data_IF_604778620774
#
_entry.id   IF_604778620774
#
_cell.length_a   1.000
_cell.length_b   1.000
_cell.length_c   1.000
_cell.angle_alpha   90.00
_cell.angle_beta   90.00
_cell.angle_gamma   90.00
#
_symmetry.space_group_name_H-M   'P 1'
#
loop_
_entity.id
_entity.type
_entity.pdbx_description
1 polymer ?
#
# COMPACT_ATOMS: atom_id res chain seq x y z
N UNK A 1 4.46 60.71 18.45
CA UNK A 1 5.95 59.73 19.38
C UNK A 1 6.24 58.47 18.31
N UNK A 2 7.50 59.33 17.07
CA UNK A 2 8.41 59.22 16.62
C UNK A 2 9.33 57.80 16.83
N UNK A 3 10.02 57.28 15.98
CA UNK A 3 10.37 57.66 15.13
C UNK A 3 11.19 56.02 14.49
N UNK A 4 11.37 56.65 12.99
CA UNK A 4 11.40 55.84 11.54
C UNK A 4 13.05 56.20 11.77
N UNK A 5 13.88 55.32 11.04
CA UNK A 5 15.08 55.82 10.60
C UNK A 5 15.11 54.59 9.55
N UNK A 6 15.18 55.15 8.44
CA UNK A 6 15.83 55.04 6.95
C UNK A 6 17.24 56.12 6.77
N UNK A 7 18.36 55.55 5.91
CA UNK A 7 19.63 56.40 6.13
C UNK A 7 19.45 56.37 4.42
N UNK A 8 19.58 57.82 3.74
CA UNK A 8 19.61 58.30 2.72
C UNK A 8 20.62 58.99 2.34
N UNK A 9 21.37 59.53 1.66
CA UNK A 9 22.05 60.44 0.59
C UNK A 9 23.55 60.51 0.70
N UNK A 10 24.63 61.12 -0.11
CA UNK A 10 24.04 61.66 -1.51
C UNK A 10 24.29 61.44 -3.01
N UNK A 11 23.90 62.00 -3.74
CA UNK A 11 23.95 62.27 -4.86
C UNK A 11 25.65 63.39 -5.51
N UNK A 12 25.96 63.21 -6.50
CA UNK A 12 26.70 63.96 -7.38
C UNK A 12 27.16 63.32 -8.58
N UNK A 13 26.45 64.65 -9.35
CA UNK A 13 26.17 64.88 -11.00
C UNK A 13 28.13 65.11 -11.42
N UNK A 14 27.90 64.60 -12.88
CA UNK A 14 29.03 65.23 -13.62
C UNK A 14 29.96 64.72 -14.46
N UNK A 15 30.04 64.91 -15.76
CA UNK A 15 30.50 64.48 -17.29
C UNK A 15 31.33 63.69 -17.54
N UNK A 16 31.12 63.47 -18.64
CA UNK A 16 31.54 62.57 -19.94
C UNK A 16 33.15 63.45 -19.77
N UNK A 17 34.56 62.66 -20.07
CA UNK A 17 35.66 63.04 -20.71
C UNK A 17 36.40 61.27 -20.87
N UNK A 18 36.44 60.90 -22.20
CA UNK A 18 37.69 59.63 -22.52
C UNK A 18 38.94 60.33 -21.87
N UNK A 19 39.30 58.41 -21.40
CA UNK A 19 40.99 58.26 -21.77
C UNK A 19 41.18 56.96 -22.19
N UNK A 20 41.45 56.91 -23.10
CA UNK A 20 42.52 55.77 -23.69
C UNK A 20 43.45 55.50 -22.86
N UNK A 21 44.17 54.20 -22.66
CA UNK A 21 45.56 53.89 -22.26
C UNK A 21 45.77 52.82 -23.20
N UNK A 22 47.12 53.17 -23.22
CA UNK A 22 47.70 52.56 -24.46
C UNK A 22 48.26 50.70 -24.21
N UNK A 23 48.43 49.80 -25.37
CA UNK A 23 48.94 48.80 -25.38
C UNK A 23 50.78 49.06 -25.60
N UNK A 24 51.70 48.70 -25.15
CA UNK A 24 52.72 47.89 -25.70
C UNK A 24 52.86 46.30 -26.25
N UNK A 25 52.77 46.62 -27.60
CA UNK A 25 53.30 45.84 -28.32
C UNK A 25 54.92 45.25 -28.53
N UNK A 26 54.74 43.98 -28.24
CA UNK A 26 56.31 43.53 -28.57
C UNK A 26 56.21 42.00 -29.86
N UNK A 27 56.59 42.60 -30.81
CA UNK A 27 56.70 41.47 -31.85
C UNK A 27 58.10 41.14 -32.34
N UNK A 28 58.88 40.44 -32.37
CA UNK A 28 59.92 40.46 -32.77
C UNK A 28 59.67 40.46 -34.81
N UNK A 29 60.45 41.32 -35.29
CA UNK A 29 60.61 41.18 -36.85
C UNK A 29 62.04 40.46 -37.07
N UNK A 30 61.36 39.28 -37.33
CA UNK A 30 62.65 38.54 -38.91
C UNK A 30 61.68 37.15 -39.60
N UNK A 31 61.65 37.66 -40.90
CA UNK A 31 61.14 37.09 -41.91
C UNK A 31 62.62 35.67 -42.10
N UNK A 32 61.88 34.81 -41.73
CA UNK A 32 62.38 33.14 -42.56
C UNK A 32 62.00 32.78 -43.47
N UNK A 33 62.93 32.59 -44.55
CA UNK A 33 62.57 31.53 -46.00
C UNK A 33 61.74 31.05 -46.25
N UNK A 34 61.28 30.81 -47.49
CA UNK A 34 60.20 29.40 -47.69
C UNK A 34 61.30 28.86 -48.40
N UNK A 35 61.68 27.95 -47.61
CA UNK A 35 62.10 26.02 -48.44
C UNK A 35 60.72 25.59 -48.88
N UNK A 36 60.90 24.57 -50.20
CA UNK A 36 59.77 24.08 -51.16
C UNK A 36 59.89 22.68 -49.77
N UNK A 37 58.90 22.33 -50.06
CA UNK A 37 58.63 20.43 -49.52
C UNK A 37 57.76 20.20 -48.63
N UNK A 38 56.77 20.64 -47.95
CA UNK A 38 55.96 19.59 -47.32
C UNK A 38 54.57 19.62 -47.87
N UNK A 39 54.39 18.54 -47.70
CA UNK A 39 53.05 18.09 -48.48
C UNK A 39 51.54 18.40 -47.23
N UNK A 40 50.85 19.04 -48.14
CA UNK A 40 49.68 18.95 -46.66
C UNK A 40 48.87 18.12 -46.46
N UNK A 41 48.72 17.75 -45.62
CA UNK A 41 47.87 17.03 -44.95
C UNK A 41 46.81 17.27 -45.65
N UNK A 42 45.97 16.48 -47.03
CA UNK A 42 44.40 16.34 -47.06
C UNK A 42 43.96 15.99 -45.82
N UNK A 43 43.42 16.55 -45.33
CA UNK A 43 42.06 16.67 -44.01
C UNK A 43 40.86 16.79 -45.29
N UNK A 44 39.80 15.78 -45.26
CA UNK A 44 38.73 15.66 -46.22
C UNK A 44 38.11 16.87 -44.81
N UNK A 45 37.42 17.46 -45.86
CA UNK A 45 36.59 18.57 -45.12
C UNK A 45 35.77 17.53 -44.74
N UNK A 46 35.27 17.48 -43.32
CA UNK A 46 34.04 16.96 -42.53
C UNK A 46 33.01 17.89 -42.74
N UNK A 47 32.12 17.45 -44.04
CA UNK A 47 30.86 17.69 -44.51
C UNK A 47 30.23 17.09 -43.09
N UNK A 48 29.81 18.06 -42.17
CA UNK A 48 28.58 18.38 -41.30
C UNK A 48 27.40 18.12 -42.25
N UNK A 49 27.16 16.45 -42.65
CA UNK A 49 25.76 16.11 -42.90
C UNK A 49 24.99 16.74 -41.52
N UNK A 50 24.44 17.42 -41.58
CA UNK A 50 23.12 17.93 -41.41
C UNK A 50 22.30 16.69 -41.55
N UNK A 51 21.80 15.57 -40.74
CA UNK A 51 21.01 14.31 -41.63
C UNK A 51 19.59 15.06 -41.26
N UNK A 52 19.66 15.92 -41.99
CA UNK A 52 17.81 15.95 -41.59
C UNK A 52 17.01 14.88 -42.14
N UNK A 53 16.61 14.29 -41.21
CA UNK A 53 15.94 13.25 -40.87
C UNK A 53 14.52 13.48 -41.43
N UNK A 54 14.12 13.25 -42.38
CA UNK A 54 12.82 13.62 -42.85
C UNK A 54 11.81 12.69 -42.54
N UNK A 55 10.88 13.70 -41.95
CA UNK A 55 9.71 13.13 -41.25
C UNK A 55 8.94 11.50 -41.39
N UNK A 56 9.07 10.78 -42.70
CA UNK A 56 8.72 9.58 -43.05
C UNK A 56 10.09 8.78 -42.48
N UNK A 57 11.02 9.10 -42.45
CA UNK A 57 12.19 8.31 -41.75
C UNK A 57 12.32 7.99 -40.29
N UNK A 58 11.67 9.51 -39.54
CA UNK A 58 11.46 8.78 -37.76
C UNK A 58 10.08 8.20 -37.99
N UNK A 59 9.05 7.79 -38.62
CA UNK A 59 7.91 6.97 -38.51
C UNK A 59 8.19 5.90 -38.73
N UNK A 60 8.85 5.73 -39.48
CA UNK A 60 9.46 4.36 -40.16
C UNK A 60 10.46 3.82 -38.75
N UNK A 61 11.62 4.74 -38.09
CA UNK A 61 11.87 4.10 -37.28
C UNK A 61 11.23 4.22 -35.76
N UNK A 62 10.65 4.61 -35.66
CA UNK A 62 9.39 4.71 -34.55
C UNK A 62 8.40 3.24 -34.59
N UNK A 63 8.16 3.18 -35.67
CA UNK A 63 7.58 1.99 -35.79
C UNK A 63 8.41 0.52 -35.86
N UNK A 64 9.51 0.40 -36.12
CA UNK A 64 10.59 -0.45 -36.53
C UNK A 64 11.17 -0.74 -34.90
N UNK A 65 11.38 -0.10 -33.99
CA UNK A 65 12.14 0.09 -32.84
C UNK A 65 11.40 -1.06 -31.78
N UNK A 66 11.58 -1.78 -31.39
CA UNK A 66 11.70 -2.66 -29.77
C UNK A 66 12.97 -2.04 -29.20
N UNK A 67 12.69 -0.44 -29.41
CA UNK A 67 13.77 -0.22 -28.24
C UNK A 67 13.12 -0.34 -27.01
N UNK A 68 14.07 -0.45 -26.18
CA UNK A 68 13.85 0.21 -24.32
C UNK A 68 13.39 1.42 -24.25
N UNK A 69 12.60 1.47 -23.60
CA UNK A 69 11.73 3.02 -23.44
C UNK A 69 12.98 4.22 -22.97
N UNK A 70 14.19 3.77 -22.60
CA UNK A 70 15.38 4.94 -22.32
C UNK A 70 15.96 5.71 -23.68
N UNK A 71 15.89 4.62 -24.90
CA UNK A 71 16.54 4.68 -25.99
C UNK A 71 16.08 5.84 -27.11
N UNK A 72 14.54 5.92 -26.87
CA UNK A 72 13.74 6.37 -27.73
C UNK A 72 14.03 7.56 -27.84
N UNK A 73 14.48 8.97 -26.78
CA UNK A 73 13.86 10.29 -26.09
C UNK A 73 15.47 10.54 -26.94
N UNK A 74 16.98 10.15 -27.13
CA UNK A 74 17.97 10.51 -27.41
C UNK A 74 18.30 10.57 -28.92
N UNK A 75 16.82 10.02 -29.40
CA UNK A 75 17.25 9.43 -30.99
C UNK A 75 16.39 10.48 -31.79
N UNK A 76 15.01 11.42 -30.78
CA UNK A 76 14.27 12.20 -31.04
C UNK A 76 15.15 12.95 -32.16
N UNK A 77 14.81 14.09 -33.12
CA UNK A 77 14.84 15.19 -33.74
C UNK A 77 14.96 16.18 -32.50
N UNK A 78 15.54 17.27 -32.44
CA UNK A 78 15.26 18.09 -31.31
C UNK A 78 14.06 19.26 -30.83
N UNK A 79 13.53 19.61 -32.30
CA UNK A 79 12.12 20.21 -32.45
C UNK A 79 11.13 18.93 -31.52
N UNK A 80 11.18 17.80 -31.90
CA UNK A 80 10.32 16.63 -31.06
C UNK A 80 10.64 16.35 -29.65
N UNK A 81 12.05 15.84 -29.40
CA UNK A 81 12.39 15.83 -28.24
C UNK A 81 12.00 17.03 -27.28
N UNK A 82 11.97 18.37 -27.77
CA UNK A 82 11.72 19.66 -27.15
C UNK A 82 9.93 19.87 -26.78
N UNK A 83 9.13 19.15 -27.98
CA UNK A 83 7.72 18.64 -27.54
C UNK A 83 7.23 17.57 -26.60
N UNK A 84 8.28 16.65 -26.82
CA UNK A 84 8.32 15.79 -25.04
C UNK A 84 8.50 16.33 -24.00
N UNK A 85 9.70 17.08 -24.08
CA UNK A 85 9.86 18.07 -22.77
C UNK A 85 8.53 19.14 -22.39
N UNK A 86 8.14 19.38 -22.96
CA UNK A 86 6.81 20.05 -23.05
C UNK A 86 5.74 19.60 -22.93
N UNK A 87 5.58 18.07 -22.64
CA UNK A 87 4.30 17.21 -22.73
C UNK A 87 4.89 16.45 -20.79
N UNK A 88 5.96 16.23 -20.55
CA UNK A 88 6.07 16.51 -19.25
C UNK A 88 6.09 17.46 -18.39
N UNK A 89 6.73 18.70 -18.82
CA UNK A 89 5.66 19.47 -17.86
C UNK A 89 4.19 19.52 -17.65
N UNK A 90 3.22 19.49 -18.71
CA UNK A 90 1.99 19.59 -18.32
C UNK A 90 1.30 18.07 -17.70
N UNK A 91 2.06 16.96 -18.18
CA UNK A 91 1.75 15.80 -16.87
C UNK A 91 2.15 15.99 -15.48
N UNK A 92 3.65 16.70 -15.47
CA UNK A 92 3.13 17.21 -13.83
C UNK A 92 2.59 18.43 -13.21
N UNK A 93 2.00 19.17 -14.39
CA UNK A 93 0.79 19.75 -13.85
C UNK A 93 -0.77 18.87 -13.16
N UNK A 94 -1.19 17.66 -14.38
CA UNK A 94 -1.64 17.01 -14.17
C UNK A 94 -1.44 16.11 -12.86
N UNK A 95 -0.38 15.65 -12.29
CA UNK A 95 0.40 14.87 -11.26
C UNK A 95 -0.22 16.25 -10.09
N UNK A 96 0.05 17.37 -9.80
CA UNK A 96 -0.36 18.19 -8.84
C UNK A 96 -1.73 18.49 -8.76
N UNK A 97 -2.39 17.99 -9.47
CA UNK A 97 -4.15 18.13 -9.81
C UNK A 97 -4.67 16.96 -8.93
N UNK A 98 -3.83 15.91 -9.31
CA UNK A 98 -4.00 14.35 -8.83
C UNK A 98 -3.80 14.29 -7.18
N UNK A 99 -3.00 14.83 -6.88
CA UNK A 99 -2.52 14.74 -5.49
C UNK A 99 -2.89 15.89 -4.85
N UNK A 100 -3.98 16.94 -5.22
CA UNK A 100 -4.99 17.75 -5.02
C UNK A 100 -6.38 16.30 -4.52
N UNK A 101 -6.54 15.82 -5.62
CA UNK A 101 -7.77 14.61 -5.77
C UNK A 101 -7.54 14.09 -4.41
N UNK A 102 -6.67 13.30 -4.31
CA UNK A 102 -6.39 12.14 -3.30
C UNK A 102 -6.28 12.39 -1.63
N UNK A 103 -5.42 13.91 -1.45
CA UNK A 103 -5.89 14.58 -0.10
C UNK A 103 -6.96 15.16 0.20
N UNK A 104 -7.79 15.75 -0.66
CA UNK A 104 -9.46 15.68 -0.59
C UNK A 104 -9.93 14.41 -0.64
N UNK A 105 -9.74 13.20 -1.02
CA UNK A 105 -10.14 12.08 -1.19
C UNK A 105 -10.42 11.56 0.70
N UNK A 106 -9.07 11.89 0.77
CA UNK A 106 -8.36 11.19 2.11
C UNK A 106 -9.27 12.13 3.69
N UNK A 107 -9.75 13.47 3.37
CA UNK A 107 -10.54 14.51 3.98
C UNK A 107 -11.62 13.48 3.93
N UNK A 108 -12.45 13.60 2.78
CA UNK A 108 -13.65 12.91 2.65
C UNK A 108 -13.95 11.87 3.39
N UNK A 109 -13.15 10.86 3.51
CA UNK A 109 -13.11 9.90 3.89
C UNK A 109 -12.75 9.49 5.77
N UNK A 110 -12.25 10.49 5.61
CA UNK A 110 -12.17 11.10 7.68
C UNK A 110 -13.12 11.40 8.31
N UNK A 111 -13.85 12.21 6.93
CA UNK A 111 -15.50 13.49 7.76
C UNK A 111 -16.52 12.28 7.41
N UNK A 112 -16.31 10.87 6.13
CA UNK A 112 -17.62 10.14 6.38
C UNK A 112 -17.01 8.95 7.51
N UNK A 113 -15.79 8.50 7.99
CA UNK A 113 -15.60 7.71 8.91
C UNK A 113 -16.75 8.53 10.30
N UNK A 114 -16.31 9.47 10.61
CA UNK A 114 -17.23 10.05 11.14
C UNK A 114 -19.10 9.79 11.79
N UNK A 115 -19.07 9.29 10.40
CA UNK A 115 -20.57 9.54 10.12
C UNK A 115 -20.95 7.96 10.42
N UNK A 116 -20.16 6.74 10.09
CA UNK A 116 -20.00 5.60 10.04
C UNK A 116 -19.95 5.67 11.40
N UNK A 117 -19.02 6.27 12.64
CA UNK A 117 -18.69 5.55 13.54
C UNK A 117 -20.19 5.55 14.82
N UNK A 118 -21.15 5.99 14.73
CA UNK A 118 -22.14 5.79 15.37
C UNK A 118 -23.42 4.74 15.07
N UNK A 119 -22.51 4.17 14.12
CA UNK A 119 -23.27 2.84 13.01
C UNK A 119 -23.00 1.67 13.98
N UNK A 120 -21.35 2.53 13.85
CA UNK A 120 -20.25 1.27 13.98
C UNK A 120 -20.59 0.47 15.81
N UNK A 121 -20.83 1.72 16.45
CA UNK A 121 -21.02 2.03 18.06
C UNK A 121 -22.61 1.13 18.57
N UNK A 122 -23.32 1.52 17.84
CA UNK A 122 -24.84 0.56 17.34
C UNK A 122 -24.99 -0.74 17.13
N UNK A 123 -24.07 -1.11 16.48
CA UNK A 123 -23.45 -2.99 15.90
C UNK A 123 -22.88 -3.00 16.92
N UNK A 124 -21.65 -2.89 17.68
CA UNK A 124 -20.92 -2.80 18.82
C UNK A 124 -21.84 -3.04 20.01
N UNK A 125 -22.64 -2.29 19.89
CA UNK A 125 -23.82 -2.44 21.09
C UNK A 125 -24.37 -3.53 21.22
N UNK A 126 -25.47 -3.81 19.88
CA UNK A 126 -25.84 -5.14 19.52
C UNK A 126 -24.96 -6.38 19.74
N UNK A 127 -23.65 -6.29 19.61
CA UNK A 127 -22.88 -8.01 19.18
C UNK A 127 -22.84 -8.13 20.25
N UNK A 128 -22.32 -6.80 21.81
CA UNK A 128 -22.21 -6.78 23.07
C UNK A 128 -23.51 -7.78 23.93
N UNK A 129 -24.84 -7.37 23.44
CA UNK A 129 -26.03 -7.63 24.26
C UNK A 129 -26.03 -6.45 25.18
N UNK A 130 -25.54 -5.31 24.72
CA UNK A 130 -25.72 -4.07 25.70
C UNK A 130 -27.21 -3.54 25.36
N UNK A 131 -27.40 -3.39 24.16
CA UNK A 131 -28.65 -2.80 23.54
C UNK A 131 -29.22 -4.27 22.57
N UNK A 132 -30.42 -4.80 22.73
CA UNK A 132 -31.32 -5.30 21.62
C UNK A 132 -31.29 -4.58 20.79
N UNK A 133 -31.55 -5.40 19.55
CA UNK A 133 -32.46 -4.72 18.14
C UNK A 133 -33.56 -3.72 18.41
N UNK A 134 -33.94 -2.89 17.87
CA UNK A 134 -34.57 -2.30 17.70
C UNK A 134 -35.86 -3.21 16.89
N UNK A 135 -37.54 -2.98 16.69
CA UNK A 135 -38.33 -3.82 15.92
C UNK A 135 -38.07 -3.05 14.70
N UNK A 136 -38.26 -1.73 14.28
CA UNK A 136 -37.97 -1.01 13.45
C UNK A 136 -36.25 -1.45 12.49
N UNK A 137 -34.82 -2.00 13.62
CA UNK A 137 -33.80 -2.61 12.96
C UNK A 137 -34.10 -4.09 12.43
N UNK A 138 -35.14 -4.44 13.09
CA UNK A 138 -35.55 -5.61 12.45
C UNK A 138 -36.47 -6.03 11.26
N UNK A 139 -37.22 -5.66 11.23
CA UNK A 139 -38.15 -5.21 10.34
C UNK A 139 -37.09 -4.68 8.23
N UNK A 140 -36.22 -3.75 9.35
CA UNK A 140 -35.30 -3.91 7.80
C UNK A 140 -34.68 -4.25 7.48
N UNK A 141 -34.03 -5.28 8.27
CA UNK A 141 -33.21 -6.80 8.41
C UNK A 141 -34.04 -7.48 7.45
N UNK A 142 -35.00 -7.96 7.81
CA UNK A 142 -35.95 -8.64 6.70
C UNK A 142 -36.24 -8.51 5.68
N UNK A 143 -36.61 -7.19 5.49
CA UNK A 143 -36.67 -6.81 4.23
C UNK A 143 -35.56 -6.76 3.02
N UNK A 144 -34.08 -6.74 3.49
CA UNK A 144 -33.20 -6.82 3.03
C UNK A 144 -33.04 -8.35 2.74
N UNK A 145 -32.81 -9.06 3.72
CA UNK A 145 -32.92 -10.54 3.47
C UNK A 145 -33.82 -10.81 2.43
N UNK A 146 -35.27 -10.40 2.88
CA UNK A 146 -36.55 -10.64 1.32
C UNK A 146 -36.01 -10.16 0.27
N UNK A 147 -35.14 -9.22 0.05
CA UNK A 147 -34.97 -9.02 -1.50
C UNK A 147 -33.59 -9.54 -1.92
N UNK A 148 -33.04 -10.07 -1.08
CA UNK A 148 -31.94 -10.74 -1.84
C UNK A 148 -32.19 -12.27 -1.79
N UNK A 149 -32.83 -12.77 -1.11
CA UNK A 149 -33.49 -14.61 -1.42
C UNK A 149 -35.05 -14.40 -0.93
N UNK A 150 -35.90 -14.36 -1.69
CA UNK A 150 -37.13 -14.12 -0.81
C UNK A 150 -37.55 -15.32 -0.03
N UNK A 151 -37.19 -16.73 -0.76
CA UNK A 151 -37.38 -17.92 -0.26
C UNK A 151 -37.11 -18.44 1.04
N UNK A 152 -35.36 -18.08 0.91
CA UNK A 152 -34.71 -18.92 1.92
C UNK A 152 -34.91 -17.42 3.21
N UNK A 153 -35.56 -16.23 3.12
CA UNK A 153 -35.86 -15.19 3.90
C UNK A 153 -37.24 -16.24 4.56
N UNK A 154 -38.15 -16.40 3.78
CA UNK A 154 -39.10 -16.54 4.06
C UNK A 154 -39.05 -18.11 5.28
N UNK A 155 -38.17 -18.89 4.60
CA UNK A 155 -37.50 -19.87 5.56
C UNK A 155 -36.97 -19.85 6.78
N UNK A 156 -36.04 -19.12 6.73
CA UNK A 156 -35.58 -18.35 7.95
C UNK A 156 -36.65 -17.78 9.03
N UNK A 157 -37.71 -16.99 9.02
CA UNK A 157 -37.85 -16.47 9.40
C UNK A 157 -39.09 -17.25 10.27
N UNK A 158 -39.95 -18.36 9.08
CA UNK A 158 -40.44 -19.24 9.71
C UNK A 158 -39.74 -20.05 10.73
N UNK A 159 -38.58 -20.63 10.80
CA UNK A 159 -37.54 -20.94 11.92
C UNK A 159 -37.20 -20.46 12.78
N UNK A 160 -37.14 -19.42 12.64
CA UNK A 160 -37.17 -17.82 13.94
C UNK A 160 -38.10 -18.32 14.59
N UNK A 161 -39.30 -18.03 14.11
CA UNK A 161 -40.48 -18.03 15.01
C UNK A 161 -41.28 -19.34 15.41
N UNK A 162 -40.79 -20.34 14.99
CA UNK A 162 -40.77 -21.84 15.65
C UNK A 162 -39.50 -22.19 16.42
N UNK A 163 -38.22 -21.19 16.17
CA UNK A 163 -36.91 -21.57 17.57
C UNK A 163 -37.37 -20.24 18.56
N UNK A 164 -38.06 -19.27 18.65
CA UNK A 164 -38.30 -18.40 19.39
C UNK A 164 -39.94 -19.02 20.69
N UNK A 165 -40.32 -20.19 19.99
CA UNK A 165 -41.39 -20.70 21.01
C UNK A 165 -41.09 -21.99 21.42
N UNK A 166 -39.78 -22.40 21.47
CA UNK A 166 -38.96 -23.20 21.93
C UNK A 166 -37.62 -23.08 22.79
N UNK A 167 -37.34 -21.90 22.81
CA UNK A 167 -35.93 -21.09 23.69
C UNK A 167 -35.96 -21.95 24.90
N UNK A 168 -34.49 -22.38 25.09
CA UNK A 168 -33.83 -23.10 26.63
C UNK A 168 -34.26 -21.77 27.31
N UNK A 169 -33.57 -22.54 28.84
CA UNK A 169 -33.00 -21.31 29.67
C UNK A 169 -31.67 -20.62 29.44
N UNK A 170 -30.96 -21.80 28.55
CA UNK A 170 -29.73 -21.55 28.06
C UNK A 170 -29.58 -20.64 26.72
N UNK A 171 -30.32 -20.93 26.12
CA UNK A 171 -30.71 -19.40 24.65
C UNK A 171 -31.42 -18.53 25.34
N UNK A 172 -31.67 -18.40 26.33
CA UNK A 172 -31.70 -16.70 26.77
C UNK A 172 -31.40 -16.16 27.93
N UNK A 173 -30.31 -17.03 28.14
CA UNK A 173 -28.86 -16.67 28.89
C UNK A 173 -28.08 -15.80 28.13
N UNK A 174 -27.99 -16.72 26.38
CA UNK A 174 -26.77 -15.69 25.51
C UNK A 174 -26.73 -14.10 25.61
N UNK A 175 -25.69 -13.70 25.76
CA UNK A 175 -26.00 -11.91 25.13
C UNK A 175 -25.26 -12.05 24.19
N UNK A 176 -25.57 -10.33 23.35
CA UNK A 176 -25.05 -10.70 21.85
C UNK A 176 -25.40 -11.40 21.03
N UNK A 177 -23.61 -11.65 20.16
CA UNK A 177 -23.86 -12.56 19.34
C UNK A 177 -22.40 -13.04 19.47
N UNK A 178 -22.15 -14.19 19.96
CA UNK A 178 -20.40 -15.10 20.37
C UNK A 178 -20.34 -15.34 19.17
N UNK A 179 -18.33 -14.82 19.26
CA UNK A 179 -17.55 -15.08 18.32
C UNK A 179 -18.13 -14.28 16.83
N UNK A 180 -18.93 -13.35 16.56
CA UNK A 180 -18.62 -12.79 15.32
C UNK A 180 -18.09 -12.46 14.77
N UNK A 181 -16.98 -11.91 15.66
CA UNK A 181 -15.41 -11.31 14.90
C UNK A 181 -14.58 -12.30 14.30
N UNK A 182 -14.72 -13.52 15.23
CA UNK A 182 -13.70 -14.56 15.03
C UNK A 182 -14.23 -15.33 13.77
N UNK A 183 -15.96 -15.38 13.60
CA UNK A 183 -16.52 -16.11 12.33
C UNK A 183 -16.64 -15.07 11.08
N UNK A 184 -16.84 -13.63 10.90
CA UNK A 184 -16.15 -12.80 10.41
C UNK A 184 -15.01 -13.04 9.56
N UNK A 185 -13.80 -12.89 10.38
CA UNK A 185 -12.66 -12.73 9.78
C UNK A 185 -12.17 -14.13 9.31
N UNK A 186 -13.11 -15.53 9.75
CA UNK A 186 -12.57 -16.73 9.21
C UNK A 186 -12.98 -16.79 7.70
N UNK A 187 -14.65 -16.36 7.49
CA UNK A 187 -15.09 -15.62 6.35
C UNK A 187 -14.60 -15.36 5.29
N UNK A 188 -12.97 -14.90 5.71
CA UNK A 188 -12.21 -13.62 4.70
C UNK A 188 -11.10 -15.23 4.03
N UNK A 189 -11.17 -14.90 2.99
CA UNK A 189 -10.02 -15.71 2.55
C UNK A 189 -8.64 -16.09 2.81
N UNK A 190 -8.14 -14.30 2.87
CA UNK A 190 -6.65 -14.08 3.32
C UNK A 190 -6.31 -14.27 5.22
N UNK A 191 -7.61 -13.77 5.43
CA UNK A 191 -7.35 -14.16 6.97
C UNK A 191 -7.71 -15.14 7.56
N UNK A 192 -8.04 -16.18 7.21
CA UNK A 192 -8.83 -17.92 7.38
C UNK A 192 -7.46 -18.61 7.28
N UNK A 193 -6.71 -18.15 6.70
CA UNK A 193 -5.02 -19.28 6.62
C UNK A 193 -4.32 -18.54 7.47
N UNK A 194 -4.14 -17.31 7.65
CA UNK A 194 -3.27 -16.62 8.71
C UNK A 194 -3.85 -17.47 10.69
N UNK A 195 -5.34 -17.92 10.95
CA UNK A 195 -6.11 -17.89 11.93
C UNK A 195 -6.13 -19.71 12.21
N UNK A 196 -4.77 -19.91 13.16
CA UNK A 196 -4.85 -21.03 13.75
C UNK A 196 -5.59 -21.35 14.47
N UNK A 197 -6.26 -22.84 14.85
CA UNK A 197 -6.88 -23.46 15.67
C UNK A 197 -6.59 -22.61 17.23
N UNK A 198 -5.56 -22.73 17.75
CA UNK A 198 -5.12 -21.86 19.11
C UNK A 198 -5.20 -20.45 19.00
N UNK A 199 -5.22 -19.88 17.83
CA UNK A 199 -5.58 -18.25 18.09
C UNK A 199 -7.13 -18.04 18.39
N UNK A 200 -8.34 -18.95 17.60
CA UNK A 200 -9.53 -18.87 17.35
C UNK A 200 -9.90 -18.85 19.14
N UNK A 201 -9.14 -19.47 20.15
CA UNK A 201 -9.87 -19.13 21.48
C UNK A 201 -9.33 -17.98 22.13
N UNK A 202 -8.31 -17.34 21.36
CA UNK A 202 -7.96 -15.88 21.77
C UNK A 202 -8.79 -14.72 20.92
N UNK A 203 -8.93 -14.95 19.79
CA UNK A 203 -9.97 -14.49 18.79
C UNK A 203 -11.29 -14.54 19.11
N UNK A 204 -12.12 -15.36 19.83
CA UNK A 204 -13.00 -15.81 20.45
C UNK A 204 -13.67 -14.43 21.81
N UNK A 205 -12.72 -13.94 22.46
CA UNK A 205 -12.93 -12.65 23.06
C UNK A 205 -12.68 -11.56 22.17
N UNK A 206 -12.45 -11.33 20.92
CA UNK A 206 -12.61 -10.17 20.63
C UNK A 206 -14.19 -9.42 20.16
N UNK A 207 -13.68 -8.27 20.43
CA UNK A 207 -15.20 -8.17 20.92
C UNK A 207 -15.39 -6.29 19.91
N UNK A 208 -14.72 -5.92 19.11
CA UNK A 208 -14.79 -4.59 17.83
C UNK A 208 -13.19 -4.75 17.04
N UNK A 209 -13.09 -4.38 16.01
CA UNK A 209 -12.65 -3.81 15.24
C UNK A 209 -12.91 -2.30 14.52
N UNK A 210 -12.25 -1.49 15.32
CA UNK A 210 -12.36 -0.07 14.70
C UNK A 210 -11.24 0.37 13.32
N UNK A 211 -11.74 1.40 12.69
CA UNK A 211 -11.00 2.08 11.89
C UNK A 211 -10.27 3.21 12.83
N UNK A 212 -9.65 3.83 12.53
CA UNK A 212 -8.64 5.38 13.03
C UNK A 212 -7.78 5.84 11.92
N UNK A 213 -8.30 6.97 11.27
CA UNK A 213 -7.24 7.70 10.77
C UNK A 213 -6.22 8.73 11.51
N UNK A 214 -4.89 8.70 10.89
CA UNK A 214 -3.70 9.13 11.23
C UNK A 214 -3.94 10.66 11.06
N UNK A 215 -3.51 11.65 11.69
CA UNK A 215 -2.92 12.73 11.70
C UNK A 215 -2.29 12.91 10.50
N UNK A 216 -2.59 14.41 10.06
CA UNK A 216 -2.21 14.80 8.40
C UNK A 216 -0.90 15.02 8.20
N UNK A 217 -0.15 15.09 9.57
CA UNK A 217 1.63 15.26 9.82
C UNK A 217 2.12 13.78 9.69
N UNK A 218 1.59 12.92 9.80
CA UNK A 218 1.70 11.50 9.60
C UNK A 218 0.56 10.80 8.79
N UNK A 219 0.24 10.77 7.61
CA UNK A 219 -0.55 10.29 6.92
C UNK A 219 -0.70 8.69 6.85
N UNK A 220 -1.84 7.75 6.74
CA UNK A 220 -2.23 6.45 7.47
C UNK A 220 -3.37 6.23 7.60
N UNK A 221 -3.25 5.02 8.46
CA UNK A 221 -4.76 4.78 9.33
C UNK A 221 -4.20 3.39 10.29
N UNK A 222 -5.43 3.52 10.98
CA UNK A 222 -5.13 2.49 12.97
C UNK A 222 -5.88 1.33 12.66
N UNK A 223 -5.74 0.16 12.40
CA UNK A 223 -6.59 -0.98 12.93
C UNK A 223 -6.47 -0.94 14.75
N UNK A 224 -7.76 -0.76 14.87
CA UNK A 224 -7.67 -1.20 17.02
C UNK A 224 -8.44 -2.27 17.30
N UNK A 225 -8.13 -3.92 17.68
CA UNK A 225 -8.70 -4.65 18.17
C UNK A 225 -9.13 -4.70 19.27
N UNK A 226 -10.63 -4.82 19.94
CA UNK A 226 -10.95 -4.54 20.97
C UNK A 226 -10.95 -5.84 22.04
N UNK A 227 -10.22 -6.69 23.06
CA UNK A 227 -10.61 -7.75 23.01
C UNK A 227 -11.40 -7.18 24.93
N UNK A 228 -12.12 -8.24 25.04
CA UNK A 228 -12.64 -8.39 26.20
C UNK A 228 -11.53 -9.26 27.53
N UNK A 229 -11.73 -8.87 28.61
CA UNK A 229 -10.97 -9.53 29.65
C UNK A 229 -10.41 -11.40 29.26
N UNK A 230 -9.43 -11.66 28.96
CA UNK A 230 -8.93 -13.10 28.24
C UNK A 230 -8.17 -13.72 29.32
N UNK A 231 -7.97 -15.02 28.98
CA UNK A 231 -6.85 -15.78 29.05
C UNK A 231 -5.35 -15.79 28.60
N UNK A 232 -5.29 -15.09 27.59
CA UNK A 232 -4.14 -15.17 26.74
C UNK A 232 -3.12 -14.42 27.23
N UNK A 233 -3.49 -12.95 27.17
CA UNK A 233 -3.04 -11.39 27.31
C UNK A 233 -3.71 -10.74 28.18
N UNK A 234 -2.73 -9.22 28.69
CA UNK A 234 -3.19 -8.39 29.51
C UNK A 234 -3.73 -7.90 28.66
N UNK A 235 -3.90 -6.92 27.19
CA UNK A 235 -4.16 -6.17 26.72
C UNK A 235 -5.46 -5.75 26.30
N UNK A 236 -6.30 -4.66 26.57
CA UNK A 236 -7.49 -4.75 26.51
C UNK A 236 -8.06 -4.21 24.86
N UNK A 237 -6.71 -3.93 23.85
CA UNK A 237 -6.73 -3.91 23.25
C UNK A 237 -5.55 -3.88 22.35
N UNK A 238 -5.23 -4.24 20.89
CA UNK A 238 -4.16 -4.14 20.00
C UNK A 238 -4.62 -3.49 18.84
N UNK A 239 -3.51 -2.85 18.47
CA UNK A 239 -3.07 -1.81 17.48
C UNK A 239 -2.28 -2.12 16.35
N UNK A 240 -2.33 -1.88 14.89
CA UNK A 240 -2.17 -2.49 14.08
C UNK A 240 -1.95 -0.73 13.37
N UNK A 241 -0.79 0.06 12.85
CA UNK A 241 -0.99 1.27 12.12
C UNK A 241 -0.09 1.44 11.17
N UNK A 242 -0.55 1.52 9.82
CA UNK A 242 0.16 2.27 8.48
C UNK A 242 0.28 3.16 8.29
N UNK A 243 1.06 3.85 7.94
CA UNK A 243 1.90 5.12 7.26
C UNK A 243 2.11 4.79 6.38
N UNK A 244 1.74 6.35 5.77
CA UNK A 244 1.90 6.21 4.17
C UNK A 244 2.93 7.35 3.96
N UNK A 245 3.44 7.11 2.73
CA UNK A 245 4.90 8.52 2.53
C UNK A 245 4.40 9.70 2.46
N UNK A 246 5.13 10.31 2.56
CA UNK A 246 4.60 12.32 2.05
C UNK A 246 4.48 12.03 0.34
N UNK A 247 5.07 11.56 0.30
CA UNK A 247 4.83 11.21 -1.68
C UNK A 247 4.22 11.05 -2.20
N UNK A 248 2.96 11.22 -2.88
CA UNK A 248 2.48 10.21 -3.22
C UNK A 248 3.45 9.52 -4.17
N UNK A 249 2.67 8.30 -4.74
CA UNK A 249 3.64 7.57 -5.89
C UNK A 249 3.04 7.57 -7.54
N UNK A 250 4.13 7.19 -8.66
CA UNK A 250 4.08 7.88 -9.73
C UNK A 250 2.44 7.41 -10.19
N UNK A 251 1.82 6.45 -9.94
CA UNK A 251 0.21 6.38 -10.16
C UNK A 251 -1.00 7.55 -9.49
N UNK A 252 -0.42 8.19 -8.29
CA UNK A 252 -1.09 9.33 -7.56
C UNK A 252 -1.01 8.50 -6.25
N UNK A 253 -0.92 7.70 -6.15
CA UNK A 253 -1.94 6.79 -4.75
C UNK A 253 -0.71 6.90 -3.82
N UNK A 254 -1.46 6.72 -2.12
CA UNK A 254 -0.72 6.58 -1.35
C UNK A 254 0.63 5.49 -1.28
N UNK A 255 1.52 5.60 -1.50
CA UNK A 255 2.52 4.93 -0.76
C UNK A 255 3.29 4.24 0.56
N UNK A 256 2.45 2.91 1.30
CA UNK A 256 2.93 2.47 2.27
C UNK A 256 4.22 2.74 2.87
N UNK A 257 4.75 3.49 3.59
CA UNK A 257 5.95 3.54 4.48
C UNK A 257 6.53 2.23 5.05
N UNK A 258 5.81 2.18 6.22
CA UNK A 258 6.10 1.12 7.24
C UNK A 258 4.93 0.78 7.96
N UNK A 259 4.74 -0.49 8.69
CA UNK A 259 3.85 -1.22 9.26
C UNK A 259 4.18 -0.72 11.04
N UNK A 260 3.66 -0.37 11.81
CA UNK A 260 3.71 -0.37 13.29
C UNK A 260 2.70 -1.79 13.50
N UNK A 261 2.86 -2.59 14.33
CA UNK A 261 1.97 -3.12 15.24
C UNK A 261 2.40 -2.96 16.59
N UNK A 262 1.68 -3.99 17.94
CA UNK A 262 1.31 -3.85 19.14
C UNK A 262 2.42 -4.86 20.25
N UNK A 263 2.84 -4.43 21.28
CA UNK A 263 3.31 -5.25 22.05
C UNK A 263 2.55 -6.31 22.10
N UNK A 264 2.45 -7.54 22.62
CA UNK A 264 1.23 -8.31 22.76
C UNK A 264 1.66 -8.86 24.49
N UNK A 265 1.55 -8.62 25.66
CA UNK A 265 1.49 -8.70 26.91
C UNK A 265 1.59 -9.76 27.18
N UNK A 266 1.78 -10.98 26.62
CA UNK A 266 1.35 -12.61 27.00
C UNK A 266 1.41 -13.01 28.22
N UNK A 267 0.35 -13.81 29.05
CA UNK A 267 0.39 -14.00 30.22
C UNK A 267 1.45 -15.67 29.91
N UNK A 268 1.21 -16.23 31.24
CA UNK A 268 2.25 -17.38 31.08
C UNK A 268 2.16 -18.35 30.47
N UNK A 269 2.92 -18.83 29.86
CA UNK A 269 2.55 -19.73 28.54
C UNK A 269 1.35 -19.91 27.87
N UNK A 270 1.10 -18.41 27.37
CA UNK A 270 -0.05 -18.58 26.41
C UNK A 270 0.27 -17.70 25.53
N UNK A 271 1.41 -17.33 25.25
CA UNK A 271 2.18 -16.92 23.85
C UNK A 271 2.07 -18.07 22.42
N UNK A 272 0.77 -17.47 21.53
CA UNK A 272 0.38 -18.31 20.73
C UNK A 272 1.56 -17.82 19.46
N UNK A 273 2.50 -17.17 19.80
CA UNK A 273 3.52 -17.11 18.43
C UNK A 273 4.60 -17.41 18.59
N UNK A 274 5.16 -18.32 19.61
CA UNK A 274 6.25 -19.00 19.93
C UNK A 274 5.77 -20.64 20.17
N UNK A 275 6.60 -21.53 20.15
CA UNK A 275 6.94 -22.80 20.68
C UNK A 275 7.88 -22.88 21.55
N UNK A 276 8.06 -23.77 22.42
CA UNK A 276 9.11 -24.03 23.51
C UNK A 276 9.60 -25.32 23.10
N UNK A 277 10.69 -25.50 22.37
CA UNK A 277 11.51 -26.77 22.36
C UNK A 277 12.52 -26.92 23.55
N UNK A 278 12.03 -28.34 24.32
CA UNK A 278 12.89 -28.89 25.54
C UNK A 278 13.79 -29.68 24.71
N UNK A 279 15.34 -29.66 24.68
CA UNK A 279 16.52 -30.06 23.93
C UNK A 279 17.19 -30.36 25.49
N UNK A 280 16.89 -31.88 25.89
CA UNK A 280 17.89 -32.65 26.72
C UNK A 280 19.77 -32.30 26.44
N UNK A 281 20.34 -31.50 27.40
CA UNK A 281 21.88 -31.53 26.60
C UNK A 281 22.61 -32.09 28.00
N UNK A 282 23.59 -33.00 27.29
CA UNK A 282 23.97 -34.14 28.54
C UNK A 282 26.05 -33.66 28.16
N UNK A 283 25.99 -32.75 29.40
CA UNK A 283 27.29 -32.36 29.48
C UNK A 283 28.39 -33.43 29.34
N UNK A 284 29.34 -33.64 28.24
CA UNK A 284 30.20 -34.70 28.23
C UNK A 284 31.53 -34.94 29.22
N UNK A 285 32.03 -33.86 29.45
CA UNK A 285 32.88 -33.69 30.73
C UNK A 285 32.48 -34.15 32.24
N UNK A 286 31.11 -33.41 32.22
CA UNK A 286 30.67 -33.85 33.73
C UNK A 286 29.72 -34.71 34.07
N UNK A 287 28.91 -35.43 32.87
CA UNK A 287 27.63 -36.01 32.71
C UNK A 287 26.35 -35.60 33.39
N UNK A 288 26.11 -34.21 33.63
CA UNK A 288 25.22 -33.61 34.33
C UNK A 288 24.26 -33.41 32.76
N UNK A 289 22.77 -33.71 32.99
CA UNK A 289 22.38 -33.38 31.98
C UNK A 289 21.05 -32.26 32.12
N UNK A 290 20.82 -31.10 31.47
CA UNK A 290 20.43 -30.02 31.44
C UNK A 290 19.72 -30.16 30.54
N UNK A 291 17.98 -29.55 30.89
CA UNK A 291 17.31 -29.10 29.76
C UNK A 291 17.52 -27.49 29.47
N UNK A 292 17.42 -27.49 28.37
CA UNK A 292 17.70 -25.88 27.54
C UNK A 292 16.37 -25.77 26.81
N UNK A 293 15.44 -24.92 27.25
CA UNK A 293 14.57 -24.41 26.78
C UNK A 293 14.98 -23.45 25.61
N UNK A 294 14.08 -23.81 24.48
CA UNK A 294 14.89 -22.48 23.19
C UNK A 294 13.47 -22.29 22.62
N UNK A 295 13.35 -21.65 22.48
CA UNK A 295 11.50 -20.66 22.13
C UNK A 295 11.95 -20.38 20.41
N UNK A 296 11.18 -20.71 19.54
CA UNK A 296 11.01 -20.58 18.12
C UNK A 296 9.48 -20.15 17.56
N UNK A 297 9.65 -18.62 16.61
CA UNK A 297 8.51 -18.69 15.94
C UNK A 297 7.55 -19.75 15.46
N UNK A 298 6.60 -18.86 15.34
CA UNK A 298 5.40 -20.22 14.75
C UNK A 298 4.17 -19.20 14.30
N UNK A 299 3.73 -20.18 13.11
CA UNK A 299 2.37 -19.27 12.67
C UNK A 299 1.36 -19.33 13.39
N UNK A 300 1.04 -17.52 13.52
CA UNK A 300 -0.01 -17.73 14.46
C UNK A 300 -0.73 -16.18 13.75
N UNK A 301 -1.93 -15.95 13.76
CA UNK A 301 -2.54 -14.40 13.33
C UNK A 301 -1.96 -13.67 14.40
N UNK A 302 -1.51 -13.60 15.22
CA UNK A 302 -0.98 -12.53 16.51
C UNK A 302 0.24 -11.77 16.09
N UNK A 303 1.09 -12.62 14.89
CA UNK A 303 1.96 -12.06 14.41
C UNK A 303 1.73 -10.87 13.29
N UNK A 304 0.24 -10.66 12.92
CA UNK A 304 0.14 -9.43 12.64
C UNK A 304 0.50 -8.12 13.52
N UNK A 305 0.56 -8.59 14.38
CA UNK A 305 0.82 -6.74 15.58
C UNK A 305 2.36 -7.29 15.79
N UNK A 306 3.08 -8.12 14.94
CA UNK A 306 5.29 -7.52 14.97
C UNK A 306 5.43 -7.63 13.61
N UNK A 307 4.58 -6.87 12.42
CA UNK A 307 5.04 -7.03 11.31
C UNK A 307 6.76 -6.71 11.08
N UNK A 308 6.96 -7.48 9.68
CA UNK A 308 8.64 -7.39 9.33
C UNK A 308 8.86 -6.19 9.32
N UNK A 309 10.17 -5.82 9.92
CA UNK A 309 10.83 -4.37 9.51
C UNK A 309 11.75 -4.04 8.60
N UNK A 310 10.97 -3.52 7.45
CA UNK A 310 12.06 -2.89 6.57
C UNK A 310 13.52 -2.82 6.68
N UNK A 311 14.38 -3.42 5.74
CA UNK A 311 15.99 -2.45 6.04
C UNK A 311 15.76 -1.47 5.45
N UNK A 312 16.53 -0.80 5.79
CA UNK A 312 16.94 0.63 5.38
C UNK A 312 17.93 0.41 4.21
N UNK A 313 18.06 1.59 3.65
CA UNK A 313 18.42 1.57 1.92
C UNK A 313 19.52 1.51 2.26
N UNK A 314 20.51 2.41 3.48
CA UNK A 314 21.79 2.23 3.94
C UNK A 314 21.96 0.21 3.53
N UNK A 315 21.43 -0.79 4.69
CA UNK A 315 21.34 -1.80 4.62
C UNK A 315 21.54 -2.34 3.34
N UNK A 316 20.25 -2.14 2.60
CA UNK A 316 20.08 -3.10 1.33
C UNK A 316 21.38 -2.33 0.35
N UNK A 317 21.86 -1.19 0.21
CA UNK A 317 23.17 -0.81 -0.52
C UNK A 317 24.20 -1.00 -0.16
N UNK A 318 24.58 -1.55 1.23
CA UNK A 318 25.64 -2.03 1.58
C UNK A 318 25.71 -3.66 1.50
N UNK A 319 24.60 -4.09 0.89
CA UNK A 319 24.60 -6.07 1.06
C UNK A 319 24.56 -6.39 2.14
N UNK A 320 24.17 -6.26 3.49
CA UNK A 320 23.70 -6.60 4.54
C UNK A 320 22.44 -7.47 4.08
N UNK A 321 21.97 -6.90 3.30
CA UNK A 321 20.39 -8.20 3.39
C UNK A 321 20.72 -8.72 1.79
N UNK A 322 20.61 -10.07 1.75
CA UNK A 322 20.58 -11.00 1.03
C UNK A 322 19.33 -11.03 -0.04
N UNK A 323 19.51 -10.93 -1.80
CA UNK A 323 18.78 -9.91 -2.21
C UNK A 323 17.42 -11.11 -2.22
N UNK A 324 17.42 -12.54 -1.77
CA UNK A 324 16.54 -13.86 -0.99
C UNK A 324 16.15 -13.61 -0.55
N UNK A 325 16.60 -12.97 0.75
CA UNK A 325 15.70 -12.21 1.86
C UNK A 325 14.55 -11.20 1.63
N UNK A 326 15.48 -10.09 0.98
CA UNK A 326 15.04 -8.91 0.88
C UNK A 326 13.68 -9.31 0.34
N UNK A 327 13.29 -9.93 -0.99
CA UNK A 327 12.13 -10.65 -2.12
C UNK A 327 11.07 -11.40 -1.18
N UNK A 328 11.61 -12.68 -0.08
CA UNK A 328 10.48 -13.02 1.00
C UNK A 328 10.13 -11.93 1.95
N UNK A 329 10.61 -10.77 2.31
CA UNK A 329 10.52 -9.36 3.46
C UNK A 329 9.29 -8.74 2.57
N UNK A 330 9.77 -8.69 1.13
CA UNK A 330 8.75 -7.77 0.69
C UNK A 330 7.45 -8.62 0.21
N UNK A 331 7.78 -9.51 0.21
CA UNK A 331 6.33 -10.27 -0.44
C UNK A 331 5.67 -10.69 1.33
N UNK A 332 6.02 -10.44 2.51
CA UNK A 332 5.49 -10.44 3.67
C UNK A 332 5.11 -9.28 4.10
N UNK A 333 5.38 -7.90 3.51
CA UNK A 333 5.50 -6.68 3.83
C UNK A 333 4.30 -6.77 2.66
N UNK A 334 3.76 -7.07 1.88
CA UNK A 334 2.45 -6.72 1.16
C UNK A 334 1.68 -7.19 1.17
N UNK A 335 1.37 -8.60 1.38
CA UNK A 335 0.52 -9.23 2.14
C UNK A 335 0.50 -8.66 3.49
N UNK A 336 0.87 -8.68 4.33
CA UNK A 336 0.71 -7.48 5.35
C UNK A 336 -0.18 -5.85 5.30
N UNK A 337 -0.05 -5.24 4.29
CA UNK A 337 -0.31 -4.36 3.82
C UNK A 337 -1.99 -4.74 2.97
N UNK A 338 -2.30 -5.29 2.39
CA UNK A 338 -3.28 -6.36 2.19
C UNK A 338 -4.37 -6.53 2.41
N UNK A 339 -3.99 -7.38 4.05
CA UNK A 339 -4.91 -7.44 4.76
C UNK A 339 -4.90 -6.38 5.73
N UNK A 340 -4.29 -5.42 5.72
CA UNK A 340 -4.95 -4.16 6.35
C UNK A 340 -5.95 -3.61 5.64
N UNK A 341 -5.83 -3.38 4.27
CA UNK A 341 -6.55 -2.87 3.01
C UNK A 341 -7.76 -3.87 3.54
N UNK A 342 -8.05 -4.78 3.55
CA UNK A 342 -9.05 -5.51 3.46
C UNK A 342 -9.85 -5.70 4.79
N UNK A 343 -9.39 -5.38 5.85
CA UNK A 343 -9.55 -4.99 7.29
C UNK A 343 -10.56 -3.49 7.81
N UNK A 344 -10.02 -2.54 6.24
CA UNK A 344 -10.21 -1.52 6.19
C UNK A 344 -11.31 -1.12 5.77
N UNK A 345 -11.35 -1.56 4.49
CA UNK A 345 -12.17 -1.42 3.56
C UNK A 345 -13.54 -2.53 2.92
N UNK A 346 -13.12 -3.83 3.23
CA UNK A 346 -14.23 -5.09 3.71
C UNK A 346 -14.75 -5.25 4.58
N UNK A 347 -13.81 -6.04 5.82
CA UNK A 347 -14.05 -6.44 6.70
C UNK A 347 -14.58 -5.21 7.67
N UNK A 348 -14.58 -4.64 8.35
CA UNK A 348 -15.00 -3.86 8.98
C UNK A 348 -16.19 -3.05 8.60
N UNK A 349 -16.59 -2.68 6.96
CA UNK A 349 -17.82 -1.69 6.59
C UNK A 349 -18.59 -2.90 6.84
N UNK A 350 -18.38 -4.11 6.23
CA UNK A 350 -19.76 -5.21 5.61
C UNK A 350 -19.46 -6.47 6.58
N UNK A 351 -19.20 -6.31 8.04
CA UNK A 351 -18.67 -6.88 9.00
C UNK A 351 -19.74 -8.14 9.20
N UNK A 352 -21.25 -8.20 8.75
CA UNK A 352 -21.96 -8.69 8.97
C UNK A 352 -22.56 -9.59 7.50
N UNK A 353 -22.26 -9.60 6.94
CA UNK A 353 -22.24 -10.18 4.99
C UNK A 353 -20.71 -11.28 5.58
N UNK A 354 -19.55 -10.59 5.86
CA UNK A 354 -18.63 -11.82 6.54
C UNK A 354 -19.19 -13.02 7.41
N UNK A 355 -19.70 -12.40 8.46
CA UNK A 355 -20.47 -13.10 9.53
C UNK A 355 -21.71 -13.76 8.97
N UNK A 356 -22.22 -13.83 7.87
CA UNK A 356 -23.29 -14.70 7.82
C UNK A 356 -22.91 -15.35 6.43
N UNK A 357 -21.80 -15.23 5.86
CA UNK A 357 -20.70 -15.93 4.65
C UNK A 357 -21.34 -15.66 3.17
N UNK A 358 -22.34 -14.27 3.30
CA UNK A 358 -23.40 -13.48 2.16
C UNK A 358 -21.68 -12.99 1.35
N UNK A 359 -20.87 -12.62 2.39
CA UNK A 359 -19.58 -11.53 1.38
C UNK A 359 -18.78 -12.42 0.03
N UNK A 360 -18.91 -14.35 0.82
CA UNK A 360 -17.80 -14.96 0.02
C UNK A 360 -18.66 -15.17 -1.47
N UNK A 361 -20.06 -14.84 -1.51
CA UNK A 361 -20.58 -14.48 -2.36
C UNK A 361 -20.00 -14.03 -3.74
N UNK A 362 -19.80 -12.24 -3.31
CA UNK A 362 -19.27 -11.40 -3.74
C UNK A 362 -18.15 -12.06 -4.66
N UNK A 363 -17.25 -12.58 -3.79
CA UNK A 363 -15.73 -13.07 -4.44
C UNK A 363 -15.75 -13.87 -5.38
N UNK A 364 -16.91 -14.90 -5.60
CA UNK A 364 -16.94 -16.04 -6.52
C UNK A 364 -17.58 -15.51 -7.52
N UNK A 365 -18.69 -14.36 -8.12
CA UNK A 365 -19.23 -14.11 -8.64
C UNK A 365 -18.13 -12.81 -9.26
N UNK A 366 -16.90 -12.53 -9.17
CA UNK A 366 -15.96 -12.17 -9.63
C UNK A 366 -14.80 -12.63 -10.56
N UNK A 367 -15.48 -14.40 -10.53
CA UNK A 367 -14.01 -15.36 -10.94
C UNK A 367 -14.71 -15.65 -11.90
N UNK A 368 -16.04 -15.89 -12.24
CA UNK A 368 -16.74 -16.51 -13.31
C UNK A 368 -17.00 -16.02 -14.27
N UNK A 369 -16.45 -14.43 -14.78
CA UNK A 369 -16.26 -14.17 -16.16
C UNK A 369 -14.76 -13.98 -16.34
N UNK A 370 -14.26 -14.80 -15.85
CA UNK A 370 -12.84 -15.02 -16.80
C UNK A 370 -12.21 -16.62 -17.71
N UNK A 371 -13.29 -17.07 -17.40
CA UNK A 371 -13.23 -18.60 -17.91
C UNK A 371 -13.99 -18.97 -19.17
N UNK A 372 -14.72 -18.05 -20.39
CA UNK A 372 -15.29 -18.54 -20.93
C UNK A 372 -14.58 -18.18 -22.52
N UNK A 373 -13.62 -18.12 -22.60
CA UNK A 373 -12.51 -18.16 -23.67
C UNK A 373 -12.41 -19.59 -24.59
N UNK A 374 -13.24 -20.49 -24.50
CA UNK A 374 -13.73 -21.46 -25.55
C UNK A 374 -12.95 -21.50 -26.62
N UNK A 375 -12.10 -22.07 -26.77
CA UNK A 375 -11.34 -22.91 -27.83
C UNK A 375 -11.94 -22.13 -28.96
N UNK A 376 -11.93 -21.39 -29.97
CA UNK A 376 -11.74 -21.10 -31.51
C UNK A 376 -10.88 -21.43 -32.40
N UNK A 377 -10.67 -23.09 -32.12
CA UNK A 377 -9.92 -24.29 -32.99
C UNK A 377 -11.24 -24.11 -34.28
N UNK A 378 -10.93 -22.98 -34.93
CA UNK A 378 -11.28 -22.54 -36.38
C UNK A 378 -9.97 -23.26 -37.50
N UNK A 379 -10.46 -24.62 -38.11
CA UNK A 379 -9.70 -25.02 -38.90
C UNK A 379 -9.57 -24.21 -40.21
N UNK A 380 -8.84 -24.52 -41.72
CA UNK A 380 -9.15 -24.29 -42.71
C UNK A 380 -9.37 -23.19 -43.99
N UNK A 381 -7.89 -22.80 -44.19
CA UNK A 381 -7.27 -22.43 -45.42
C UNK A 381 -6.81 -23.58 -46.46
N UNK A 382 -7.69 -24.60 -47.00
CA UNK A 382 -7.31 -25.54 -48.01
C UNK A 382 -6.51 -24.02 -49.20
N UNK A 383 -5.73 -24.00 -49.74
CA UNK A 383 -4.98 -23.19 -50.58
C UNK A 383 -5.08 -24.11 -52.18
N UNK A 384 -5.95 -24.89 -52.49
CA UNK A 384 -6.08 -25.38 -54.08
C UNK A 384 -5.97 -24.10 -54.97
N UNK A 385 -4.77 -23.48 -55.65
CA UNK A 385 -4.41 -23.50 -57.37
C UNK A 385 -2.93 -23.20 -57.60
#
# INVERSE_FOLDING_TARGET
>A
MAEDKQSSVPISSGAASSRIAPTPVNTPLNAAPISQGLSRPTVPDITEEETEVKGEDLINRLGGLNLRPTGIVEVLPAPVARRVEGLKGLHAEYCQVEHQLKREMLELEKKYLLKFTPIFERRKAILLGASEPTPEEVAAGEAVSAKDDPDGAAVAKQEREDAEKNLSAEDKAIKGIPNFWLTALRNHEGLSDLITEKDEEALAYLTDIRLVYLADTTPGFKLIFDFAPNPYFENEYLEKSYHYQDELGETGDYIYDRAVGSEIKWKEEKDLTKAVEIKKQRNKATNRTRLIRRSHTVPSFFNFFNPPAQPTREEIENGEVDDDLLEELDEKLELDYQIGEDLKERIIPRAIDYFTGKALEYDLEGIEDEDDYEDMDDDDYEEEI
#
